data_IF_287057081616
#
_entry.id   IF_287057081616
#
_cell.length_a   1.000
_cell.length_b   1.000
_cell.length_c   1.000
_cell.angle_alpha   90.00
_cell.angle_beta   90.00
_cell.angle_gamma   90.00
#
_symmetry.space_group_name_H-M   'P 1'
#
loop_
_entity.id
_entity.type
_entity.pdbx_description
1 polymer ?
#
# COMPACT_ATOMS: atom_id res chain seq x y z
N UNK A 1 -19.89 -31.94 -27.77
CA UNK A 1 -19.97 -29.94 -27.76
C UNK A 1 -19.58 -29.52 -26.32
N UNK A 2 -18.87 -29.06 -25.65
CA UNK A 2 -18.96 -28.03 -24.40
C UNK A 2 -19.56 -27.21 -24.38
N UNK A 3 -20.58 -26.69 -24.11
CA UNK A 3 -21.24 -25.23 -23.56
C UNK A 3 -20.44 -24.82 -22.60
N UNK A 4 -20.00 -23.36 -23.71
CA UNK A 4 -19.00 -22.24 -22.62
C UNK A 4 -19.71 -22.01 -21.65
N UNK A 5 -18.96 -21.69 -20.34
CA UNK A 5 -19.50 -21.17 -19.23
C UNK A 5 -19.86 -20.29 -19.16
N UNK A 6 -21.39 -19.77 -18.60
CA UNK A 6 -21.80 -18.53 -18.50
C UNK A 6 -21.50 -17.73 -18.07
N UNK A 7 -20.96 -16.30 -18.21
CA UNK A 7 -20.48 -15.19 -16.97
C UNK A 7 -21.32 -15.31 -15.82
N UNK A 8 -22.40 -15.66 -15.73
CA UNK A 8 -22.86 -16.41 -13.95
C UNK A 8 -22.45 -17.61 -13.12
N UNK A 9 -21.91 -18.29 -14.08
CA UNK A 9 -20.77 -19.53 -13.15
C UNK A 9 -19.74 -18.80 -12.94
N UNK A 10 -19.02 -17.84 -13.27
CA UNK A 10 -17.95 -17.42 -12.71
C UNK A 10 -18.18 -16.65 -11.49
N UNK A 11 -19.38 -16.15 -11.28
CA UNK A 11 -19.86 -15.30 -9.89
C UNK A 11 -20.40 -16.07 -9.17
N UNK A 12 -20.81 -17.48 -9.39
CA UNK A 12 -20.93 -18.58 -8.12
C UNK A 12 -19.94 -18.77 -7.86
N UNK A 13 -18.81 -19.20 -8.85
CA UNK A 13 -17.49 -19.84 -8.34
C UNK A 13 -16.76 -19.35 -7.55
N UNK A 14 -16.56 -17.75 -7.13
CA UNK A 14 -16.12 -17.08 -6.85
C UNK A 14 -16.92 -16.63 -5.80
N UNK A 15 -17.77 -17.00 -5.23
CA UNK A 15 -18.95 -16.59 -4.04
C UNK A 15 -18.10 -18.36 -3.43
N UNK A 16 -18.39 -19.16 -3.22
CA UNK A 16 -18.16 -20.74 -3.33
C UNK A 16 -16.49 -20.94 -2.71
N UNK A 17 -15.64 -20.35 -3.69
CA UNK A 17 -14.22 -20.00 -3.15
C UNK A 17 -13.93 -18.80 -2.14
N UNK A 18 -14.62 -18.10 -1.92
CA UNK A 18 -14.65 -17.14 -0.42
C UNK A 18 -15.14 -17.61 0.39
N UNK A 19 -16.29 -18.50 0.57
CA UNK A 19 -16.85 -19.28 1.40
C UNK A 19 -16.14 -20.39 1.64
N UNK A 20 -15.24 -21.22 0.99
CA UNK A 20 -14.30 -22.30 1.68
C UNK A 20 -13.25 -21.56 2.22
N UNK A 21 -12.82 -20.63 1.91
CA UNK A 21 -11.39 -19.74 2.67
C UNK A 21 -12.82 -19.37 3.57
N UNK A 22 -13.51 -18.90 4.44
CA UNK A 22 -13.89 -18.39 5.28
C UNK A 22 -14.12 -19.63 6.35
N UNK A 23 -14.46 -20.57 5.53
CA UNK A 23 -14.39 -22.14 6.61
C UNK A 23 -13.01 -22.35 6.73
N UNK A 24 -12.10 -22.15 5.84
CA UNK A 24 -10.71 -22.75 6.27
C UNK A 24 -10.31 -21.74 7.26
N UNK A 25 -10.48 -20.31 7.24
CA UNK A 25 -9.66 -19.81 8.10
C UNK A 25 -10.97 -20.15 9.99
N UNK A 26 -12.00 -20.57 9.58
CA UNK A 26 -12.72 -20.89 10.86
C UNK A 26 -12.56 -22.15 11.72
N UNK A 27 -11.37 -22.99 10.52
CA UNK A 27 -11.05 -24.64 10.79
C UNK A 27 -9.98 -24.68 11.08
N UNK A 28 -9.42 -23.15 11.32
CA UNK A 28 -7.74 -23.39 12.00
C UNK A 28 -7.87 -23.91 13.18
N UNK A 29 -7.28 -25.10 13.51
CA UNK A 29 -7.52 -25.87 14.47
C UNK A 29 -6.70 -24.77 15.83
N UNK A 30 -7.25 -24.13 16.45
CA UNK A 30 -7.03 -24.09 17.76
C UNK A 30 -5.90 -25.46 18.60
N UNK A 31 -4.40 -25.54 18.31
CA UNK A 31 -3.54 -26.47 18.61
C UNK A 31 -3.85 -26.31 20.03
N UNK A 32 -4.34 -26.87 20.92
CA UNK A 32 -4.21 -26.94 22.25
C UNK A 32 -3.06 -26.33 22.60
N UNK A 33 -2.85 -25.16 23.37
CA UNK A 33 -1.85 -24.46 23.42
C UNK A 33 -1.25 -25.19 24.74
N UNK A 34 0.14 -25.65 23.77
CA UNK A 34 0.83 -26.70 24.68
C UNK A 34 1.59 -25.59 25.56
N UNK A 35 0.82 -26.27 26.97
CA UNK A 35 1.17 -25.73 28.04
C UNK A 35 2.56 -25.80 28.43
N UNK A 36 3.23 -24.59 28.37
CA UNK A 36 4.77 -24.34 28.70
C UNK A 36 4.81 -25.58 29.57
N UNK A 37 5.87 -26.70 29.19
CA UNK A 37 6.93 -27.43 30.27
C UNK A 37 7.52 -26.14 31.10
N UNK A 38 7.40 -26.10 32.28
CA UNK A 38 8.34 -24.70 33.14
C UNK A 38 9.87 -25.45 32.74
N UNK A 39 10.45 -24.63 32.48
CA UNK A 39 11.88 -24.88 32.07
C UNK A 39 12.43 -24.96 33.57
N UNK A 40 13.51 -25.72 33.12
CA UNK A 40 14.26 -26.20 34.75
C UNK A 40 14.84 -25.31 35.05
N UNK A 41 14.85 -24.90 35.99
CA UNK A 41 15.44 -23.33 37.04
C UNK A 41 16.75 -23.37 37.04
N UNK A 42 17.07 -22.62 35.57
CA UNK A 42 18.31 -22.25 35.66
C UNK A 42 18.84 -21.29 37.00
N UNK A 43 19.94 -21.62 37.73
CA UNK A 43 20.10 -20.70 38.75
C UNK A 43 20.55 -19.20 38.21
N UNK A 44 19.67 -18.30 38.81
CA UNK A 44 19.60 -17.01 38.02
C UNK A 44 21.01 -16.44 38.72
N UNK A 45 21.95 -16.31 37.77
CA UNK A 45 22.82 -15.09 38.32
C UNK A 45 22.81 -13.85 39.23
N UNK A 46 23.56 -13.58 39.94
CA UNK A 46 23.35 -12.42 40.94
C UNK A 46 23.43 -11.50 40.29
N UNK A 47 22.14 -10.69 40.48
CA UNK A 47 21.90 -9.36 40.34
C UNK A 47 23.02 -8.40 40.05
N UNK A 48 23.49 -7.53 39.30
CA UNK A 48 24.58 -6.65 39.31
C UNK A 48 24.27 -5.52 40.36
N UNK A 49 24.94 -4.95 40.93
CA UNK A 49 24.63 -3.96 41.70
C UNK A 49 24.00 -2.36 40.91
N UNK A 50 22.54 -2.19 41.09
CA UNK A 50 22.14 -1.11 40.85
C UNK A 50 22.88 0.40 41.33
N UNK A 51 23.36 0.84 39.91
CA UNK A 51 23.97 2.30 40.10
C UNK A 51 22.29 2.92 39.51
N UNK A 52 21.99 3.45 41.25
CA UNK A 52 21.46 4.82 40.51
C UNK A 52 21.65 5.24 39.95
N UNK A 53 21.11 5.60 38.45
CA UNK A 53 21.95 6.99 37.66
C UNK A 53 20.82 8.48 38.25
N UNK A 54 21.58 9.34 39.34
CA UNK A 54 20.92 10.43 39.93
C UNK A 54 21.13 11.40 38.86
N UNK A 55 19.60 12.48 38.74
CA UNK A 55 19.21 13.05 37.77
C UNK A 55 20.59 14.15 37.73
N UNK A 56 21.23 14.36 36.59
CA UNK A 56 21.89 15.79 36.74
C UNK A 56 21.56 16.94 36.42
N UNK A 57 21.87 17.48 37.39
CA UNK A 57 21.70 19.15 37.32
C UNK A 57 21.90 19.61 36.29
N UNK A 58 20.60 20.87 36.17
CA UNK A 58 20.15 21.71 35.12
C UNK A 58 21.81 22.31 34.44
N UNK A 59 22.52 22.18 33.61
CA UNK A 59 23.68 22.62 32.57
C UNK A 59 22.97 24.00 32.13
N UNK A 60 23.61 24.87 32.15
CA UNK A 60 23.52 26.58 31.65
C UNK A 60 23.77 26.40 30.06
N UNK A 61 23.23 27.09 29.28
CA UNK A 61 23.05 27.23 27.92
C UNK A 61 24.77 27.70 27.33
N UNK A 62 25.03 26.82 26.05
CA UNK A 62 25.90 26.97 25.63
C UNK A 62 26.24 28.52 24.76
N UNK A 63 27.26 29.16 25.39
CA UNK A 63 27.62 30.55 24.58
C UNK A 63 27.48 30.52 22.57
N UNK A 64 27.36 31.06 21.91
CA UNK A 64 27.82 30.94 20.74
C UNK A 64 29.16 32.15 21.25
N UNK A 65 30.37 31.03 20.33
CA UNK A 65 31.24 31.86 19.43
C UNK A 65 32.66 31.10 19.08
N UNK A 66 32.95 31.08 18.15
CA UNK A 66 34.45 30.73 17.78
C UNK A 66 34.18 28.85 16.48
N UNK A 67 33.81 29.07 15.84
CA UNK A 67 34.46 28.17 14.57
C UNK A 67 34.86 28.90 13.27
N UNK A 68 36.56 29.63 13.12
CA UNK A 68 36.96 30.43 12.32
C UNK A 68 37.01 29.24 11.23
N UNK A 69 36.82 29.72 9.45
CA UNK A 69 37.63 29.33 8.74
C UNK A 69 38.81 27.72 8.30
N UNK A 70 38.13 27.30 7.56
CA UNK A 70 38.78 26.36 6.76
C UNK A 70 37.87 25.89 5.72
N UNK A 71 37.95 25.39 4.48
CA UNK A 71 38.56 25.72 3.14
C UNK A 71 37.35 25.49 2.01
N UNK A 72 37.66 26.28 0.56
CA UNK A 72 36.67 26.39 -0.76
C UNK A 72 36.90 24.81 -0.40
N UNK A 73 35.94 24.44 -0.91
CA UNK A 73 35.88 22.74 -1.62
C UNK A 73 36.08 23.64 -3.26
N UNK A 74 37.78 22.82 -3.39
CA UNK A 74 38.06 23.05 -5.06
C UNK A 74 36.92 23.38 -5.88
N UNK A 75 37.42 24.16 -6.90
CA UNK A 75 36.33 24.51 -8.25
C UNK A 75 36.83 23.25 -9.00
N UNK A 76 36.11 22.06 -9.29
CA UNK A 76 35.87 21.43 -10.10
C UNK A 76 36.13 22.31 -11.28
N UNK A 77 36.79 22.67 -12.06
CA UNK A 77 37.15 23.23 -13.19
C UNK A 77 37.06 22.43 -14.49
N UNK A 78 35.20 22.34 -14.51
CA UNK A 78 34.66 21.74 -15.94
C UNK A 78 35.74 22.37 -16.96
N UNK A 79 36.28 21.59 -17.69
CA UNK A 79 37.34 21.89 -19.00
C UNK A 79 35.85 21.01 -19.74
N UNK A 80 35.45 22.37 -20.51
CA UNK A 80 34.20 21.60 -21.45
C UNK A 80 34.79 20.69 -22.42
N UNK A 81 34.01 19.60 -22.72
CA UNK A 81 34.51 18.69 -23.74
C UNK A 81 35.06 19.50 -24.84
N UNK A 82 35.88 18.77 -25.57
CA UNK A 82 36.54 19.19 -26.69
C UNK A 82 35.27 19.16 -27.64
N UNK A 83 34.89 20.31 -28.85
CA UNK A 83 33.96 20.08 -29.65
C UNK A 83 34.13 18.86 -30.68
N UNK A 84 33.22 17.63 -30.21
CA UNK A 84 33.31 16.45 -30.95
C UNK A 84 33.36 16.76 -32.47
N UNK A 85 34.18 16.37 -33.03
CA UNK A 85 34.18 16.10 -34.55
C UNK A 85 32.71 16.10 -35.10
N UNK A 86 32.06 16.68 -36.13
CA UNK A 86 31.07 16.56 -36.72
C UNK A 86 31.30 15.17 -37.61
N UNK A 87 30.32 13.85 -36.65
CA UNK A 87 30.31 12.43 -37.65
C UNK A 87 29.99 12.98 -39.00
N UNK A 88 30.41 12.26 -40.13
CA UNK A 88 30.08 12.47 -41.38
C UNK A 88 28.36 12.23 -41.21
N UNK A 89 27.71 13.04 -41.67
CA UNK A 89 26.46 12.90 -41.98
C UNK A 89 25.64 11.95 -42.81
N UNK A 90 25.29 11.16 -42.17
CA UNK A 90 24.56 9.70 -42.36
C UNK A 90 23.32 10.62 -43.51
N UNK A 91 23.33 10.08 -44.96
CA UNK A 91 22.62 10.76 -45.98
C UNK A 91 21.12 9.75 -45.40
N UNK A 92 20.18 11.08 -45.20
CA UNK A 92 18.92 10.65 -44.93
C UNK A 92 18.44 9.60 -45.82
N UNK A 93 17.41 8.58 -44.67
CA UNK A 93 17.36 7.09 -45.80
C UNK A 93 15.80 8.31 -46.52
N UNK A 94 15.60 7.07 -47.93
CA UNK A 94 14.59 7.46 -48.32
C UNK A 94 13.44 7.57 -47.69
N UNK A 95 12.37 8.26 -48.33
CA UNK A 95 11.21 8.28 -47.52
C UNK A 95 10.35 7.13 -47.73
N UNK A 96 10.07 5.98 -46.34
CA UNK A 96 9.30 4.88 -46.32
C UNK A 96 8.33 4.89 -46.95
N UNK A 97 7.37 4.54 -48.11
CA UNK A 97 5.87 4.01 -48.24
C UNK A 97 5.00 4.34 -47.35
N UNK A 98 4.49 5.62 -47.29
CA UNK A 98 3.13 5.94 -46.51
C UNK A 98 2.40 4.56 -46.62
N UNK A 99 2.42 3.31 -45.18
CA UNK A 99 0.98 2.27 -45.21
C UNK A 99 -0.19 3.02 -46.26
N UNK A 100 -0.62 2.26 -47.03
CA UNK A 100 -2.33 2.80 -47.67
C UNK A 100 -2.92 2.71 -46.61
N UNK A 101 -4.10 3.45 -45.94
CA UNK A 101 -5.12 3.38 -45.17
C UNK A 101 -5.74 2.36 -45.59
N UNK A 102 -6.36 1.70 -44.04
CA UNK A 102 -6.85 0.17 -44.54
C UNK A 102 -8.15 0.36 -45.20
N UNK A 103 -9.18 -0.43 -45.81
CA UNK A 103 -10.37 -0.11 -46.15
C UNK A 103 -11.17 -0.04 -44.94
N UNK A 104 -11.94 1.36 -45.48
CA UNK A 104 -13.33 1.47 -44.36
C UNK A 104 -13.59 0.07 -44.29
N UNK A 105 -14.05 -0.12 -43.02
CA UNK A 105 -15.09 -1.20 -42.86
C UNK A 105 -16.98 -0.95 -43.10
N UNK A 106 -17.02 -2.06 -43.69
CA UNK A 106 -18.47 -1.66 -44.15
C UNK A 106 -19.42 -1.39 -42.96
N UNK A 107 -20.56 -0.77 -43.79
CA UNK A 107 -21.41 -0.05 -42.46
C UNK A 107 -21.90 -1.44 -41.78
N UNK A 108 -21.95 -1.83 -40.41
CA UNK A 108 -22.33 -2.86 -39.41
C UNK A 108 -24.50 -2.62 -39.96
N UNK A 109 -24.63 -3.71 -39.87
CA UNK A 109 -26.59 -3.32 -40.00
C UNK A 109 -26.67 -3.06 -38.62
N UNK A 110 -27.53 -2.03 -38.58
CA UNK A 110 -28.29 -1.80 -37.69
C UNK A 110 -28.87 -2.55 -37.23
N UNK A 111 -29.04 -2.93 -35.70
CA UNK A 111 -29.41 -4.07 -35.39
C UNK A 111 -31.06 -3.69 -35.55
N UNK A 112 -32.00 -4.69 -35.67
CA UNK A 112 -33.76 -4.48 -35.50
C UNK A 112 -33.59 -4.09 -34.34
N UNK A 113 -35.10 -2.87 -33.78
CA UNK A 113 -35.38 -2.38 -32.67
C UNK A 113 -35.75 -3.41 -31.79
N UNK A 114 -34.82 -3.69 -30.87
CA UNK A 114 -35.58 -4.67 -29.77
C UNK A 114 -37.09 -4.69 -29.41
N UNK A 115 -37.68 -5.62 -29.12
CA UNK A 115 -39.39 -5.79 -28.69
C UNK A 115 -39.36 -4.72 -27.36
N UNK A 116 -40.59 -3.79 -27.78
CA UNK A 116 -40.56 -3.06 -26.13
C UNK A 116 -40.66 -4.26 -25.30
N UNK A 117 -40.09 -3.88 -24.11
CA UNK A 117 -40.67 -4.86 -22.39
C UNK A 117 -41.94 -4.82 -21.97
N UNK A 118 -42.62 -6.00 -22.27
CA UNK A 118 -43.61 -6.34 -21.54
C UNK A 118 -43.51 -5.47 -20.26
N UNK A 119 -44.34 -4.59 -20.00
CA UNK A 119 -44.54 -4.68 -18.44
C UNK A 119 -45.27 -5.92 -17.53
N UNK A 120 -44.50 -6.80 -17.21
CA UNK A 120 -45.03 -7.67 -16.32
C UNK A 120 -45.54 -6.65 -15.16
N UNK A 121 -47.16 -6.97 -15.10
CA UNK A 121 -47.58 -5.92 -13.77
C UNK A 121 -47.25 -6.98 -12.53
N UNK A 122 -46.92 -6.44 -11.80
CA UNK A 122 -46.69 -6.71 -10.64
C UNK A 122 -47.77 -6.96 -9.50
N UNK A 123 -48.24 -7.72 -8.96
CA UNK A 123 -49.45 -7.41 -8.38
C UNK A 123 -49.38 -6.90 -7.02
N UNK A 124 -50.43 -6.24 -6.74
CA UNK A 124 -50.11 -5.28 -5.84
C UNK A 124 -50.28 -5.46 -4.46
N UNK A 125 -49.21 -5.00 -3.96
CA UNK A 125 -48.70 -5.80 -2.39
C UNK A 125 -50.28 -5.87 -1.24
N UNK A 126 -50.26 -6.91 -1.30
CA UNK A 126 -51.39 -7.44 -0.21
C UNK A 126 -50.55 -7.00 1.22
N UNK A 127 -51.72 -6.16 1.71
CA UNK A 127 -51.86 -5.14 3.02
C UNK A 127 -51.33 -6.44 4.41
N UNK A 128 -50.18 -6.44 4.44
CA UNK A 128 -49.26 -7.29 5.82
C UNK A 128 -50.39 -6.62 6.87
N UNK A 129 -50.78 -7.52 7.97
CA UNK A 129 -51.36 -7.27 9.05
C UNK A 129 -50.83 -6.65 9.63
N UNK A 130 -50.90 -5.16 10.49
CA UNK A 130 -49.63 -4.62 10.98
C UNK A 130 -49.82 -5.36 12.84
N UNK A 131 -48.22 -5.30 12.63
CA UNK A 131 -47.94 -6.65 13.81
C UNK A 131 -48.40 -5.92 15.04
N UNK A 132 -49.25 -6.44 15.72
CA UNK A 132 -49.35 -5.83 17.46
C UNK A 132 -47.91 -5.38 17.43
N UNK A 133 -48.68 -4.06 18.39
CA UNK A 133 -47.24 -4.05 18.77
C UNK A 133 -46.15 -4.54 20.06
N UNK A 134 -45.05 -5.32 19.70
CA UNK A 134 -44.43 -5.86 20.59
C UNK A 134 -43.83 -4.88 21.82
N UNK A 135 -44.24 -5.37 23.32
CA UNK A 135 -44.26 -4.36 24.29
C UNK A 135 -42.75 -3.88 24.35
N UNK A 136 -41.96 -2.34 24.47
CA UNK A 136 -41.08 -2.08 24.67
C UNK A 136 -40.22 -3.10 25.56
N UNK A 137 -38.99 -3.53 24.95
CA UNK A 137 -38.17 -4.18 25.84
C UNK A 137 -37.47 -3.17 26.96
N UNK A 138 -37.96 -3.88 28.26
CA UNK A 138 -37.14 -3.27 29.56
C UNK A 138 -36.23 -3.27 29.57
N UNK A 139 -35.92 -1.99 29.87
CA UNK A 139 -34.27 -1.75 30.33
C UNK A 139 -33.28 -2.48 30.62
N UNK A 140 -32.92 -3.22 29.97
CA UNK A 140 -31.94 -4.62 30.60
C UNK A 140 -30.77 -4.03 31.28
N UNK A 141 -31.01 -4.31 32.67
CA UNK A 141 -30.11 -3.41 33.78
C UNK A 141 -28.27 -3.58 33.22
N UNK A 142 -27.82 -2.54 33.37
CA UNK A 142 -26.63 -2.12 32.79
C UNK A 142 -25.33 -3.71 33.25
N UNK A 143 -24.58 -3.97 32.40
CA UNK A 143 -24.08 -5.30 32.77
C UNK A 143 -23.59 -4.62 34.18
N UNK A 144 -22.85 -5.28 34.53
CA UNK A 144 -22.13 -4.84 36.25
C UNK A 144 -20.43 -4.79 35.83
N UNK A 145 -19.91 -3.79 35.88
CA UNK A 145 -18.33 -2.91 35.21
C UNK A 145 -17.32 -4.51 34.80
N UNK A 146 -16.89 -4.76 33.76
CA UNK A 146 -16.66 -5.68 33.31
C UNK A 146 -15.01 -5.15 34.45
N UNK A 147 -14.61 -5.99 34.87
CA UNK A 147 -13.31 -5.91 35.91
C UNK A 147 -12.21 -5.30 34.30
N UNK A 148 -11.28 -3.80 34.90
CA UNK A 148 -10.49 -3.41 34.16
C UNK A 148 -9.67 -4.49 33.57
N UNK A 149 -9.85 -5.08 32.46
CA UNK A 149 -8.75 -5.79 32.12
C UNK A 149 -7.38 -5.82 31.72
N UNK A 150 -6.69 -5.80 32.40
CA UNK A 150 -5.53 -6.23 33.00
C UNK A 150 -4.56 -5.99 31.51
N UNK A 151 -4.17 -4.45 31.24
CA UNK A 151 -3.45 -4.65 29.87
C UNK A 151 -2.44 -5.25 29.84
N UNK A 152 -2.45 -6.47 28.97
CA UNK A 152 -1.46 -7.03 28.60
C UNK A 152 -0.27 -5.99 28.23
N UNK A 153 0.78 -6.06 28.69
CA UNK A 153 1.80 -5.08 27.96
C UNK A 153 2.20 -5.78 27.00
N UNK A 154 1.93 -4.58 25.88
CA UNK A 154 2.48 -4.75 24.74
C UNK A 154 3.95 -5.23 24.61
N UNK A 155 3.86 -6.61 24.12
CA UNK A 155 5.79 -6.79 24.06
C UNK A 155 5.92 -5.74 23.43
N UNK A 156 7.15 -5.91 23.64
CA UNK A 156 8.28 -4.71 23.37
C UNK A 156 8.16 -5.42 22.22
N UNK A 157 8.49 -3.68 20.72
CA UNK A 157 8.63 -4.12 19.88
C UNK A 157 10.19 -4.66 19.70
N UNK A 158 10.58 -5.57 18.51
CA UNK A 158 11.89 -5.96 18.43
C UNK A 158 12.79 -4.73 17.91
N UNK A 159 13.63 -4.55 18.08
CA UNK A 159 14.89 -3.34 18.14
C UNK A 159 14.72 -3.33 16.31
N UNK A 160 14.59 -2.12 15.61
CA UNK A 160 14.14 -1.97 14.48
C UNK A 160 16.19 -1.93 13.86
N UNK A 161 16.81 -2.71 12.97
CA UNK A 161 18.01 -2.84 12.47
C UNK A 161 18.30 -1.35 12.00
N UNK A 162 19.81 -1.17 12.43
CA UNK A 162 19.94 0.71 12.07
C UNK A 162 20.22 0.66 10.87
N UNK A 163 20.18 -0.05 10.09
CA UNK A 163 20.09 0.03 8.44
C UNK A 163 18.42 0.63 8.22
N UNK A 164 17.61 0.31 8.75
CA UNK A 164 16.25 0.85 8.35
C UNK A 164 16.13 1.90 9.19
N UNK A 165 16.56 2.73 10.39
CA UNK A 165 16.93 4.24 10.65
C UNK A 165 16.36 5.56 9.68
N UNK A 166 17.30 5.37 8.74
CA UNK A 166 17.01 6.58 7.74
C UNK A 166 15.80 6.59 7.31
N UNK A 167 14.55 5.12 7.23
CA UNK A 167 13.85 4.72 6.43
C UNK A 167 12.85 5.32 7.66
N UNK A 168 12.89 5.01 8.76
CA UNK A 168 12.33 5.42 9.78
C UNK A 168 11.76 6.78 10.18
N UNK A 169 13.31 7.68 9.96
CA UNK A 169 13.42 9.08 10.40
C UNK A 169 12.51 9.60 9.20
N UNK A 170 12.46 9.36 7.79
CA UNK A 170 12.12 9.98 6.98
C UNK A 170 10.63 9.57 7.12
N UNK A 171 9.88 8.21 7.54
CA UNK A 171 8.59 8.39 7.57
C UNK A 171 7.76 9.18 8.92
N UNK A 172 9.00 8.89 9.83
CA UNK A 172 8.77 9.60 10.88
C UNK A 172 7.89 11.41 10.71
N UNK A 173 9.43 12.54 9.89
CA UNK A 173 9.56 13.22 9.25
C UNK A 173 7.99 13.74 8.41
N UNK A 174 7.64 12.49 7.46
CA UNK A 174 6.36 12.63 6.82
C UNK A 174 5.29 12.75 7.67
N UNK A 175 4.89 11.97 8.38
CA UNK A 175 4.15 11.63 9.75
C UNK A 175 3.80 13.20 10.42
N UNK A 176 5.11 13.83 10.82
CA UNK A 176 4.89 14.80 11.39
C UNK A 176 4.84 16.56 10.75
N UNK A 177 5.23 16.29 9.32
CA UNK A 177 4.58 17.15 8.25
C UNK A 177 3.10 17.28 7.77
N UNK A 178 2.42 15.91 7.88
CA UNK A 178 1.39 15.72 7.90
C UNK A 178 0.46 16.05 9.05
N UNK A 179 1.14 16.00 10.30
CA UNK A 179 0.40 16.41 11.54
C UNK A 179 0.33 17.93 11.60
N UNK A 180 1.02 18.60 10.95
CA UNK A 180 1.18 20.24 10.42
C UNK A 180 0.00 20.82 9.90
N UNK A 181 -0.81 19.62 9.17
CA UNK A 181 -2.05 20.30 7.83
C UNK A 181 -3.03 19.56 8.67
N UNK A 182 -3.33 19.29 9.69
CA UNK A 182 -4.54 19.36 10.80
C UNK A 182 -5.44 18.37 10.19
N UNK A 183 -6.50 18.51 10.14
CA UNK A 183 -7.86 17.80 9.60
C UNK A 183 -7.10 17.06 8.06
N UNK A 184 -6.67 17.77 7.11
CA UNK A 184 -6.57 17.34 6.06
C UNK A 184 -5.32 16.51 6.09
N UNK A 185 -4.14 16.85 7.04
CA UNK A 185 -3.10 15.60 7.40
C UNK A 185 -3.88 14.31 7.89
N UNK A 186 -4.75 13.89 8.51
CA UNK A 186 -5.14 13.03 9.57
C UNK A 186 -5.84 12.14 7.97
N UNK A 187 -6.41 12.52 6.66
CA UNK A 187 -6.70 12.06 5.50
C UNK A 187 -5.44 10.91 5.08
N UNK A 188 -4.52 11.80 4.79
CA UNK A 188 -2.99 11.48 4.37
C UNK A 188 -2.26 10.18 5.32
N UNK A 189 -2.50 10.56 6.53
CA UNK A 189 -2.37 9.29 7.51
C UNK A 189 -2.93 8.10 7.25
N UNK A 190 -4.31 8.16 6.54
CA UNK A 190 -4.66 7.14 6.58
C UNK A 190 -4.46 5.85 5.99
N UNK A 191 -4.76 4.70 6.80
CA UNK A 191 -4.26 3.22 5.95
C UNK A 191 -4.43 3.42 4.67
N UNK A 192 -5.98 3.69 3.86
CA UNK A 192 -5.42 3.52 2.35
C UNK A 192 -4.70 4.64 2.02
N UNK A 193 -4.40 5.46 1.95
CA UNK A 193 -3.18 6.55 1.52
C UNK A 193 -2.23 6.30 1.51
N UNK A 194 -1.64 5.78 3.01
CA UNK A 194 -0.72 4.88 2.92
C UNK A 194 0.09 3.96 2.00
N UNK A 195 -1.35 2.87 2.23
CA UNK A 195 -1.21 1.92 0.89
C UNK A 195 -1.21 2.35 -0.44
N UNK A 196 -2.10 3.48 -1.21
CA UNK A 196 -1.66 3.76 -2.13
C UNK A 196 -0.50 4.57 -2.21
N UNK A 197 0.01 5.09 -1.77
CA UNK A 197 1.28 5.60 -1.89
C UNK A 197 2.44 5.03 -1.97
N UNK A 198 2.21 4.11 -1.08
CA UNK A 198 3.42 2.39 -1.36
C UNK A 198 2.88 1.69 -2.43
N UNK A 199 2.33 1.46 -3.08
CA UNK A 199 1.19 1.46 -4.50
C UNK A 199 2.41 2.15 -5.65
N UNK A 200 2.22 3.28 -5.36
CA UNK A 200 2.31 4.59 -6.75
C UNK A 200 4.19 4.33 -6.05
N UNK A 201 4.83 3.93 -5.41
CA UNK A 201 6.33 4.04 -5.26
C UNK A 201 6.76 2.67 -5.42
N UNK A 202 6.09 1.26 -5.52
CA UNK A 202 6.30 -0.07 -5.84
C UNK A 202 6.19 0.68 -7.60
N UNK A 203 5.19 0.96 -8.13
CA UNK A 203 5.05 0.76 -9.49
C UNK A 203 6.15 1.68 -10.24
N UNK A 204 6.63 2.78 -9.14
CA UNK A 204 7.86 3.58 -9.65
C UNK A 204 9.11 2.90 -9.90
N UNK A 205 8.95 2.27 -9.04
CA UNK A 205 10.65 1.03 -8.97
C UNK A 205 10.14 0.18 -9.79
N UNK A 206 9.13 -0.80 -10.01
CA UNK A 206 9.44 -1.72 -10.92
C UNK A 206 9.26 -0.85 -12.47
N UNK A 207 8.67 0.04 -12.94
CA UNK A 207 8.66 0.95 -13.90
C UNK A 207 10.23 1.41 -13.92
N UNK A 208 11.27 1.62 -13.40
CA UNK A 208 12.41 2.09 -13.36
C UNK A 208 13.21 1.21 -13.91
N UNK A 209 12.52 -0.48 -13.50
CA UNK A 209 14.10 -1.26 -13.30
C UNK A 209 13.61 -2.02 -15.00
N UNK A 210 12.26 -1.92 -15.03
CA UNK A 210 11.86 -2.13 -16.45
C UNK A 210 12.58 -1.04 -17.89
N UNK A 211 12.15 0.05 -17.36
CA UNK A 211 12.93 1.27 -18.05
C UNK A 211 14.71 0.57 -18.64
N UNK A 212 15.51 0.33 -17.34
CA UNK A 212 16.40 0.41 -16.97
C UNK A 212 16.95 -1.03 -18.12
N UNK A 213 16.42 -2.43 -17.65
CA UNK A 213 16.52 -3.72 -18.63
C UNK A 213 16.14 -3.26 -19.83
N UNK A 214 15.18 -1.97 -20.37
CA UNK A 214 14.82 -1.87 -21.80
C UNK A 214 16.16 -1.27 -22.55
N UNK A 215 16.48 -0.10 -21.54
CA UNK A 215 17.84 0.48 -22.09
C UNK A 215 19.25 -0.41 -21.99
N UNK A 216 19.06 -1.42 -21.42
CA UNK A 216 20.51 -2.68 -21.55
C UNK A 216 20.16 -3.73 -22.60
N UNK A 217 18.84 -3.56 -23.18
CA UNK A 217 17.92 -4.62 -24.17
C UNK A 217 18.07 -5.86 -23.12
N UNK A 218 18.30 -5.96 -22.68
CA UNK A 218 17.68 -7.25 -21.53
C UNK A 218 16.25 -7.91 -22.09
N UNK A 219 15.43 -6.95 -22.27
CA UNK A 219 13.69 -6.86 -22.45
C UNK A 219 13.47 -6.13 -23.77
N UNK A 220 12.70 -6.83 -24.90
CA UNK A 220 12.27 -6.03 -25.69
C UNK A 220 10.76 -5.81 -25.58
N UNK A 221 10.38 -4.62 -25.02
CA UNK A 221 9.05 -4.11 -25.01
C UNK A 221 8.48 -3.72 -26.10
N UNK A 222 7.28 -3.71 -26.77
CA UNK A 222 6.97 -3.32 -28.55
C UNK A 222 6.41 -1.78 -28.60
N UNK A 223 6.72 -1.18 -26.77
CA UNK A 223 6.06 0.03 -26.94
C UNK A 223 7.85 0.48 -26.07
N UNK A 224 8.48 1.70 -26.47
CA UNK A 224 8.99 3.02 -25.16
C UNK A 224 8.43 3.43 -24.48
N UNK A 225 8.99 2.89 -23.15
CA UNK A 225 7.92 3.78 -21.90
C UNK A 225 8.72 5.26 -21.88
N UNK A 226 7.88 6.03 -21.93
CA UNK A 226 8.06 7.47 -22.00
C UNK A 226 8.80 8.02 -20.93
N UNK A 227 10.10 8.16 -21.20
CA UNK A 227 10.80 8.60 -19.63
C UNK A 227 10.09 10.12 -19.40
N UNK A 228 9.80 10.56 -18.05
CA UNK A 228 9.71 11.82 -17.98
C UNK A 228 10.56 12.58 -18.20
N UNK A 229 10.88 13.81 -19.04
CA UNK A 229 12.25 15.07 -19.30
C UNK A 229 11.69 15.91 -18.50
#
# INVERSE_FOLDING_TARGET
MATAPSPNDLTRQQLDELDALLQKMLMVPLAPAEVPVPPPSMTQPPLPPSWRVDAPATVPAPSLAHLAVNEPPATLKFEPPAPATPAPVAKAPAPVPTPAAPPQPAPVPVPAPAPAPMVKVTPAPTKTPTPKPTPAPQPKAPPPPAPPTALTPVPAAPPVPFVFLPFVALNGLFDSICGMFGPLGRLFRSGFFKNLLGFAGLGLIVYTVLHVAQVQGWVSLPVMLPWPK
#
